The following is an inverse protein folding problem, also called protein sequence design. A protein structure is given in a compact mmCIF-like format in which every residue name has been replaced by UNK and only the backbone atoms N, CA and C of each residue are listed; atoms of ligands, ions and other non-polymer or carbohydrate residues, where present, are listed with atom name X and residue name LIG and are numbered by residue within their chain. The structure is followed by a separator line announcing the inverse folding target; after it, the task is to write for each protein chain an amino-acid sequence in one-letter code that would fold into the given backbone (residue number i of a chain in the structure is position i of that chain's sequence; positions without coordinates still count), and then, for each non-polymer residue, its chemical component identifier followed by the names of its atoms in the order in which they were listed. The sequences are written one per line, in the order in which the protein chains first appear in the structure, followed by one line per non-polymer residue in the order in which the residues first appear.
data_IF_946123356051
#
_entry.id   IF_946123356051
#
_cell.length_a   1.000
_cell.length_b   1.000
_cell.length_c   1.000
_cell.angle_alpha   90.00
_cell.angle_beta   90.00
_cell.angle_gamma   90.00
#
_symmetry.space_group_name_H-M   'P 1'
#
loop_
_entity.id
_entity.type
_entity.pdbx_description
1 polymer ?
#
# COMPACT_ATOMS: atom_id res chain seq x y z
N UNK A 1 12.78 -22.11 -9.18
CA UNK A 1 12.87 -20.76 -8.92
C UNK A 1 14.48 -20.27 -8.27
N UNK A 2 14.36 -20.73 -6.89
CA UNK A 2 15.78 -20.10 -6.17
C UNK A 2 17.17 -20.34 -7.47
N UNK A 3 17.19 -21.59 -7.81
CA UNK A 3 18.57 -21.71 -8.18
C UNK A 3 18.68 -20.65 -9.47
N UNK A 4 17.59 -19.48 -10.15
CA UNK A 4 17.87 -19.05 -11.42
C UNK A 4 18.03 -17.85 -11.12
N UNK A 5 17.75 -17.24 -9.84
CA UNK A 5 18.13 -15.90 -9.48
C UNK A 5 19.86 -15.71 -9.59
N UNK A 6 19.68 -16.72 -8.56
CA UNK A 6 21.66 -16.67 -8.15
C UNK A 6 22.66 -16.72 -9.31
N UNK A 7 21.89 -17.74 -10.12
CA UNK A 7 22.68 -18.00 -11.18
C UNK A 7 22.82 -16.46 -12.15
N UNK A 8 21.87 -16.07 -12.55
CA UNK A 8 21.88 -14.76 -13.38
C UNK A 8 22.30 -13.63 -12.58
N UNK A 9 22.87 -13.19 -11.25
CA UNK A 9 23.07 -12.75 -10.29
C UNK A 9 24.40 -13.05 -9.98
N UNK A 10 25.40 -14.42 -10.14
CA UNK A 10 26.48 -14.98 -10.29
C UNK A 10 26.74 -14.65 -8.25
N UNK A 11 25.75 -14.75 -7.74
CA UNK A 11 25.66 -14.65 -6.79
C UNK A 11 26.47 -16.13 -5.91
N UNK A 12 27.48 -16.32 -4.93
CA UNK A 12 27.82 -17.53 -4.47
C UNK A 12 26.96 -17.81 -3.07
N UNK A 13 26.99 -19.52 -3.34
CA UNK A 13 26.07 -20.19 -2.78
C UNK A 13 26.10 -19.72 -1.32
N UNK A 14 26.15 -18.74 -0.51
CA UNK A 14 26.61 -18.31 1.27
C UNK A 14 25.81 -16.90 1.03
N UNK A 15 25.16 -16.46 -0.20
CA UNK A 15 24.68 -15.34 -0.42
C UNK A 15 23.25 -15.47 -0.49
N UNK A 16 22.49 -15.16 0.15
CA UNK A 16 20.65 -14.91 0.27
C UNK A 16 20.11 -13.57 -0.50
N UNK A 17 19.74 -13.26 -2.00
CA UNK A 17 19.11 -11.79 -2.30
C UNK A 17 17.47 -12.04 -1.54
N UNK A 18 17.62 -10.31 -0.76
CA UNK A 18 16.32 -10.54 0.48
C UNK A 18 15.40 -9.76 -0.93
N UNK A 19 15.39 -9.16 -1.61
CA UNK A 19 14.90 -7.81 -2.67
C UNK A 19 15.35 -7.68 -3.86
N UNK A 20 14.43 -7.15 -4.99
CA UNK A 20 15.12 -6.81 -6.23
C UNK A 20 14.20 -5.19 -5.72
N UNK A 21 14.69 -4.27 -6.38
CA UNK A 21 14.30 -2.81 -6.76
C UNK A 21 14.20 -2.22 -7.90
N UNK A 22 12.97 -2.03 -8.82
CA UNK A 22 13.45 -1.05 -9.77
C UNK A 22 13.56 0.06 -10.20
N UNK A 23 14.43 1.15 -10.56
CA UNK A 23 14.73 2.59 -10.26
C UNK A 23 14.61 3.03 -11.84
N UNK A 24 13.31 3.98 -11.94
CA UNK A 24 13.46 4.72 -13.14
C UNK A 24 12.46 5.80 -13.44
N UNK A 25 12.27 6.13 -14.64
CA UNK A 25 11.08 7.18 -14.89
C UNK A 25 10.08 6.60 -14.94
N UNK A 26 8.76 6.99 -13.96
CA UNK A 26 7.70 6.59 -14.02
C UNK A 26 6.76 7.32 -15.35
N UNK A 27 5.84 5.80 -15.63
CA UNK A 27 5.22 5.90 -16.46
C UNK A 27 4.07 6.24 -16.00
N UNK A 28 3.50 6.29 -14.85
CA UNK A 28 2.61 6.03 -14.29
C UNK A 28 2.56 7.44 -13.05
N UNK A 29 1.12 7.21 -12.61
CA UNK A 29 0.95 8.68 -11.54
C UNK A 29 -0.02 7.79 -10.03
N UNK A 30 0.34 6.92 -9.97
CA UNK A 30 -0.72 6.10 -8.87
C UNK A 30 -0.96 7.05 -7.64
N UNK A 31 -1.98 6.27 -7.38
CA UNK A 31 -2.92 7.00 -5.70
C UNK A 31 -1.82 6.75 -4.80
N UNK A 32 -2.12 6.80 -3.58
CA UNK A 32 -1.47 5.99 -2.13
C UNK A 32 -2.31 4.59 -1.99
N UNK A 33 -1.83 3.40 -1.94
CA UNK A 33 -2.06 2.96 -1.63
C UNK A 33 -2.54 2.37 -0.20
N UNK A 34 -3.91 1.97 0.00
CA UNK A 34 -4.44 1.43 1.20
C UNK A 34 -3.70 0.93 2.44
N UNK A 35 -3.40 1.59 3.60
CA UNK A 35 -2.19 1.01 4.73
C UNK A 35 -3.90 0.13 5.55
N UNK A 36 -3.28 -0.65 6.42
CA UNK A 36 -3.97 -0.66 8.11
C UNK A 36 -3.91 0.31 8.56
N UNK A 37 -5.30 0.79 9.15
CA UNK A 37 -5.37 1.62 10.35
C UNK A 37 -4.23 2.33 11.23
N UNK A 38 -3.79 3.04 11.50
CA UNK A 38 -2.82 3.78 12.48
C UNK A 38 -2.70 2.54 13.71
N UNK A 39 -4.54 2.44 14.69
CA UNK A 39 -4.65 2.38 15.53
C UNK A 39 -4.51 1.05 15.65
N UNK A 40 -4.42 0.14 14.65
CA UNK A 40 -4.08 -1.30 14.18
C UNK A 40 -2.86 -1.69 14.31
N UNK A 41 -2.00 -0.31 14.12
CA UNK A 41 -0.29 -0.70 13.79
C UNK A 41 -0.09 -0.36 15.17
N UNK A 42 0.27 0.28 15.84
CA UNK A 42 0.42 1.04 16.40
C UNK A 42 -0.13 1.16 18.08
N UNK A 43 0.81 0.86 18.93
CA UNK A 43 -0.05 0.37 19.99
C UNK A 43 0.90 1.12 21.10
N UNK A 44 0.19 1.69 22.36
CA UNK A 44 0.98 2.44 23.59
C UNK A 44 1.59 1.86 24.57
N UNK A 45 2.48 1.80 24.88
CA UNK A 45 2.97 0.87 25.86
C UNK A 45 3.07 -0.52 25.89
N UNK A 46 2.01 -1.32 25.17
CA UNK A 46 2.02 -2.73 25.03
C UNK A 46 1.12 -2.78 23.95
N UNK A 47 1.60 -4.24 23.67
CA UNK A 47 0.99 -5.00 22.43
C UNK A 47 -0.79 -4.93 23.11
N UNK A 48 -1.77 -4.30 22.00
CA UNK A 48 -2.85 -4.61 22.18
C UNK A 48 -3.68 -3.49 22.19
N UNK A 49 -2.95 -2.31 23.58
CA UNK A 49 -3.65 -1.03 23.46
C UNK A 49 -3.40 -0.19 22.43
N UNK A 50 -4.22 0.45 21.68
CA UNK A 50 -4.02 1.16 20.46
C UNK A 50 -3.43 2.20 20.76
N UNK A 51 -2.77 2.98 19.64
CA UNK A 51 -2.30 4.55 19.92
C UNK A 51 -3.43 5.32 19.00
N UNK A 52 -3.78 6.27 19.65
CA UNK A 52 -4.79 7.05 19.07
C UNK A 52 -4.36 8.01 18.04
N UNK A 53 -4.60 8.42 17.02
CA UNK A 53 -4.12 9.15 15.84
C UNK A 53 -4.51 10.61 16.55
N UNK A 54 -3.53 11.78 16.34
CA UNK A 54 -3.42 12.63 16.40
C UNK A 54 -4.04 13.65 15.33
N UNK A 55 -5.23 14.56 15.07
CA UNK A 55 -6.34 14.49 13.66
C UNK A 55 -5.22 15.65 13.52
N UNK A 56 -4.51 16.69 14.73
CA UNK A 56 -3.88 17.83 13.75
C UNK A 56 -2.56 17.64 12.78
N UNK A 57 -2.17 16.73 13.78
CA UNK A 57 -1.00 15.77 12.93
C UNK A 57 -1.17 15.57 11.19
N UNK A 58 -2.92 14.61 11.60
CA UNK A 58 -2.63 13.98 9.66
C UNK A 58 -3.21 15.01 8.91
N UNK A 59 -3.89 16.73 9.58
CA UNK A 59 -4.39 17.06 8.55
C UNK A 59 -3.17 18.19 7.97
N UNK A 60 -1.98 18.13 8.75
CA UNK A 60 -0.71 18.66 8.68
C UNK A 60 -0.23 18.09 7.38
N UNK A 61 0.34 16.41 7.60
CA UNK A 61 0.26 15.83 6.63
C UNK A 61 -0.85 15.88 5.36
N UNK A 62 -1.70 15.95 5.41
CA UNK A 62 -2.46 16.13 3.81
C UNK A 62 -1.80 17.65 3.43
N UNK A 63 -1.81 18.39 4.09
CA UNK A 63 -1.34 19.27 3.29
C UNK A 63 -0.18 19.87 2.97
N UNK A 64 1.05 18.79 3.67
CA UNK A 64 1.94 18.85 3.10
C UNK A 64 2.36 17.39 2.04
N UNK A 65 1.13 17.12 1.68
CA UNK A 65 0.74 15.94 0.44
C UNK A 65 1.99 14.71 0.91
N UNK A 66 1.96 14.43 2.22
CA UNK A 66 2.53 13.54 2.97
C UNK A 66 1.28 12.19 2.95
N UNK A 67 0.28 12.60 2.88
CA UNK A 67 -0.89 11.46 2.72
C UNK A 67 -1.88 12.03 1.22
N UNK A 68 -1.87 11.34 0.51
CA UNK A 68 -2.44 11.42 -1.03
C UNK A 68 -3.67 10.95 -1.12
N UNK A 69 -4.52 11.36 -2.03
CA UNK A 69 -5.74 10.31 -2.59
C UNK A 69 -5.23 8.85 -2.48
N UNK A 70 -6.06 8.15 -1.90
CA UNK A 70 -5.80 6.72 -2.01
C UNK A 70 -6.06 6.01 -3.48
N UNK A 71 -5.80 4.99 -3.76
CA UNK A 71 -6.14 4.59 -5.21
C UNK A 71 -7.24 3.57 -4.31
N UNK A 72 -8.35 3.55 -5.63
CA UNK A 72 -7.75 3.04 -7.11
C UNK A 72 -8.41 4.73 -7.75
N UNK A 73 -7.16 5.72 -7.81
CA UNK A 73 -7.65 6.68 -8.89
C UNK A 73 -9.17 6.71 -9.77
N UNK A 74 -9.81 8.24 -10.30
CA UNK A 74 -10.27 7.69 -11.06
C UNK A 74 -9.82 7.44 -12.81
N UNK A 75 -10.27 6.76 -13.64
CA UNK A 75 -9.54 6.63 -14.73
C UNK A 75 -8.05 5.57 -14.77
N UNK A 76 -7.74 5.73 -13.49
CA UNK A 76 -6.00 4.71 -13.27
C UNK A 76 -6.54 3.48 -14.28
N UNK A 77 -7.51 2.96 -13.92
CA UNK A 77 -7.61 1.48 -14.79
C UNK A 77 -7.27 1.20 -16.69
N UNK A 78 -8.14 2.90 -17.21
CA UNK A 78 -7.31 3.02 -18.32
C UNK A 78 -6.02 3.44 -18.64
N UNK A 79 -5.51 4.19 -17.92
CA UNK A 79 -4.29 4.48 -17.75
C UNK A 79 -2.80 3.58 -18.00
N UNK A 80 -3.61 2.47 -16.55
CA UNK A 80 -2.61 1.23 -16.79
C UNK A 80 -2.77 0.14 -18.38
N UNK A 81 -4.00 0.14 -18.56
CA UNK A 81 -4.27 -0.76 -19.79
C UNK A 81 -3.28 0.04 -21.29
N UNK A 82 -3.46 1.49 -21.31
CA UNK A 82 -3.03 1.95 -22.04
C UNK A 82 -1.17 1.83 -22.52
N UNK A 83 -0.37 1.81 -20.68
CA UNK A 83 0.64 1.42 -20.52
C UNK A 83 1.29 0.63 -20.98
N UNK A 84 0.32 -0.84 -20.20
CA UNK A 84 0.64 -2.21 -20.89
C UNK A 84 0.89 -2.53 -22.21
N UNK A 85 -0.34 -1.76 -23.49
CA UNK A 85 -0.46 -1.82 -24.63
C UNK A 85 0.72 -0.79 -25.14
N UNK A 86 1.20 0.11 -24.36
CA UNK A 86 2.49 0.98 -24.80
C UNK A 86 3.87 0.02 -24.69
N UNK A 87 3.78 -0.43 -23.91
CA UNK A 87 5.12 -1.62 -23.40
C UNK A 87 5.00 -2.87 -24.41
N UNK A 88 3.45 -3.18 -24.40
CA UNK A 88 3.57 -4.59 -25.16
C UNK A 88 3.38 -5.31 -23.95
N UNK A 89 3.07 -5.21 -23.01
CA UNK A 89 2.35 -6.40 -21.79
C UNK A 89 0.97 -6.86 -22.15
N UNK A 90 0.59 -7.59 -21.26
CA UNK A 90 -0.67 -7.81 -20.98
C UNK A 90 -1.76 -6.76 -20.39
N UNK A 91 -2.78 -6.98 -20.13
CA UNK A 91 -3.86 -5.63 -19.48
C UNK A 91 -3.86 -6.14 -18.44
N UNK A 92 -3.35 -7.44 -18.07
CA UNK A 92 -3.39 -8.18 -16.92
C UNK A 92 -2.69 -8.31 -15.73
N UNK A 93 -1.14 -7.63 -16.15
CA UNK A 93 -0.17 -7.73 -15.81
C UNK A 93 -0.16 -7.00 -14.66
N UNK A 94 -0.95 -5.89 -14.41
CA UNK A 94 -0.69 -4.85 -13.06
C UNK A 94 -0.58 -5.70 -11.46
N UNK A 95 0.70 -4.88 -10.97
CA UNK A 95 1.13 -5.54 -9.50
C UNK A 95 -0.21 -6.40 -8.65
N UNK A 96 -1.09 -5.33 -8.57
CA UNK A 96 -2.34 -5.53 -7.87
C UNK A 96 -3.87 -5.13 -8.84
N UNK A 97 -4.98 -6.50 -8.50
CA UNK A 97 -6.48 -6.39 -9.13
C UNK A 97 -6.99 -5.09 -8.37
N UNK A 98 -7.72 -4.36 -9.10
CA UNK A 98 -8.61 -3.33 -8.50
C UNK A 98 -9.78 -4.07 -7.54
N UNK A 99 -9.55 -5.13 -7.58
CA UNK A 99 -10.89 -6.28 -6.92
C UNK A 99 -10.58 -5.99 -5.26
N UNK A 100 -8.63 -6.38 -5.37
CA UNK A 100 -7.91 -7.02 -3.99
C UNK A 100 -7.64 -5.72 -3.36
N UNK A 101 -7.73 -4.44 -4.00
CA UNK A 101 -6.86 -2.84 -3.49
C UNK A 101 -9.15 -2.24 -3.17
N UNK A 102 -10.02 -2.78 -3.62
CA UNK A 102 -11.54 -2.34 -3.12
C UNK A 102 -11.82 -3.34 -1.92
N UNK A 103 -11.90 -4.73 -1.88
CA UNK A 103 -11.46 -5.30 -0.77
C UNK A 103 -10.85 -4.82 0.47
N UNK A 104 -9.91 -4.01 0.29
CA UNK A 104 -9.05 -3.23 1.52
C UNK A 104 -10.19 -2.06 2.43
N UNK A 105 -11.33 -1.94 1.28
CA UNK A 105 -12.41 -0.62 1.53
C UNK A 105 -13.46 -1.39 2.08
N UNK A 106 -13.37 -2.79 2.53
CA UNK A 106 -14.99 -3.17 3.13
C UNK A 106 -14.82 -2.67 4.78
N UNK A 107 -16.06 -2.68 5.04
CA UNK A 107 -16.12 -2.34 6.79
C UNK A 107 -15.69 -3.40 8.19
N UNK A 108 -15.66 -4.48 7.68
CA UNK A 108 -15.28 -5.86 8.25
C UNK A 108 -13.29 -5.84 8.24
N UNK A 109 -12.92 -5.19 7.22
CA UNK A 109 -11.42 -4.83 6.73
C UNK A 109 -10.47 -4.36 7.81
N UNK A 110 -9.09 -4.88 8.09
CA UNK A 110 -8.56 -3.98 9.20
C UNK A 110 -8.03 -2.70 8.81
N UNK A 111 -8.19 -2.30 7.59
CA UNK A 111 -7.99 -1.07 6.77
C UNK A 111 -9.11 -0.05 6.52
N UNK A 112 -10.14 -0.45 7.07
CA UNK A 112 -11.26 0.43 7.17
C UNK A 112 -11.63 1.57 8.24
N UNK A 113 -11.69 2.97 7.83
CA UNK A 113 -12.73 3.53 8.50
C UNK A 113 -12.08 4.07 9.79
N UNK A 114 -13.25 5.27 10.40
CA UNK A 114 -12.33 5.44 11.60
C UNK A 114 -13.43 4.39 12.98
N UNK A 115 -13.36 4.75 13.95
CA UNK A 115 -13.32 3.87 15.11
C UNK A 115 -14.98 3.33 15.19
N UNK A 116 -15.46 2.06 15.42
CA UNK A 116 -16.39 1.73 15.43
C UNK A 116 -17.09 2.66 17.11
N UNK A 117 -18.40 3.29 16.96
CA UNK A 117 -19.13 3.97 17.79
C UNK A 117 -19.04 2.88 19.23
N UNK A 118 -18.43 4.18 20.07
CA UNK A 118 -18.23 3.57 21.54
C UNK A 118 -16.71 2.89 21.95
N UNK A 119 -16.26 3.02 21.30
CA UNK A 119 -14.72 3.06 21.20
C UNK A 119 -13.71 4.41 21.76
N UNK A 120 -14.14 5.31 21.74
CA UNK A 120 -13.88 6.59 21.80
C UNK A 120 -13.98 6.87 23.16
N UNK A 121 -15.15 6.66 23.83
CA UNK A 121 -15.52 6.80 25.13
C UNK A 121 -14.36 6.03 26.03
N UNK A 122 -13.61 4.48 25.74
CA UNK A 122 -12.37 4.10 25.98
C UNK A 122 -11.09 4.82 25.72
N UNK A 123 -11.02 5.71 25.44
CA UNK A 123 -9.93 6.85 24.91
C UNK A 123 -8.95 5.86 23.88
N UNK A 124 -9.51 5.45 23.42
CA UNK A 124 -9.03 4.88 21.79
C UNK A 124 -9.19 6.21 21.02
#
# INVERSE_FOLDING_TARGET
MRHHVLYVLGTPENIVPIWLMTVGYAAEDPGQRPRKRFDRLYHSNEYGTPLAENQDVRKELEGEKLIQPMDPLPGREEELRHICRMFGFTEDMCDMPKERVLEMYEEDSPYYGELPPGLEEKGV
#
